data_IF_131762991134
#
_entry.id   IF_131762991134
#
_cell.length_a   1.000
_cell.length_b   1.000
_cell.length_c   1.000
_cell.angle_alpha   90.00
_cell.angle_beta   90.00
_cell.angle_gamma   90.00
#
_symmetry.space_group_name_H-M   'P 1'
#
loop_
_entity.id
_entity.type
_entity.pdbx_description
1 polymer ?
#
# COMPACT_ATOMS: atom_id res chain seq x y z
N UNK A 1 -0.47 25.94 -15.14
CA UNK A 1 -2.17 26.46 -14.96
C UNK A 1 -2.41 24.63 -13.88
N UNK A 2 -2.68 23.71 -14.91
CA UNK A 2 -3.18 22.30 -14.09
C UNK A 2 -2.51 21.71 -12.75
N UNK A 3 -1.44 22.19 -12.67
CA UNK A 3 -0.75 21.35 -11.46
C UNK A 3 -1.33 22.56 -9.83
N UNK A 4 -2.12 24.04 -10.55
CA UNK A 4 -2.45 24.75 -9.27
C UNK A 4 -4.04 25.02 -9.08
N UNK A 5 -4.79 23.72 -10.07
CA UNK A 5 -6.29 23.68 -9.91
C UNK A 5 -6.30 22.28 -9.36
N UNK A 6 -5.34 21.48 -9.10
CA UNK A 6 -5.49 20.36 -8.23
C UNK A 6 -5.84 19.29 -9.37
N UNK A 7 -5.54 19.41 -10.61
CA UNK A 7 -5.81 18.34 -12.29
C UNK A 7 -4.39 17.69 -11.96
N UNK A 8 -4.86 16.59 -12.05
CA UNK A 8 -3.92 15.18 -12.35
C UNK A 8 -3.21 15.01 -13.45
N UNK A 9 -2.63 15.53 -14.39
CA UNK A 9 -2.53 15.04 -15.86
C UNK A 9 -2.24 13.32 -16.32
N UNK A 10 -2.70 12.66 -16.49
CA UNK A 10 -2.34 11.55 -16.98
C UNK A 10 -1.46 11.66 -18.33
N UNK A 11 -1.26 11.04 -18.28
CA UNK A 11 0.31 10.71 -20.04
C UNK A 11 -0.67 9.74 -21.04
N UNK A 12 -1.45 8.98 -20.52
CA UNK A 12 -1.50 7.05 -20.95
C UNK A 12 -3.03 7.31 -20.54
N UNK A 13 -3.94 5.99 -21.05
CA UNK A 13 -5.18 5.22 -20.85
C UNK A 13 -4.56 4.60 -19.54
N UNK A 14 -3.60 4.05 -19.43
CA UNK A 14 -3.53 3.10 -18.48
C UNK A 14 -2.98 4.25 -17.17
N UNK A 15 -2.29 4.94 -17.60
CA UNK A 15 -2.43 5.99 -15.87
C UNK A 15 -3.08 6.87 -15.80
N UNK A 16 -4.23 7.14 -16.53
CA UNK A 16 -5.88 7.04 -16.21
C UNK A 16 -6.17 6.46 -15.62
N UNK A 17 -6.82 5.11 -16.05
CA UNK A 17 -7.33 4.13 -14.63
C UNK A 17 -6.75 3.71 -13.53
N UNK A 18 -4.96 3.57 -13.72
CA UNK A 18 -4.50 3.23 -12.52
C UNK A 18 -4.52 4.15 -11.27
N UNK A 19 -4.41 6.00 -11.99
CA UNK A 19 -4.96 6.99 -11.13
C UNK A 19 -6.16 6.98 -10.24
N UNK A 20 -7.24 6.76 -11.24
CA UNK A 20 -8.73 6.58 -11.47
C UNK A 20 -8.88 5.93 -9.68
N UNK A 21 -8.73 4.84 -10.38
CA UNK A 21 -8.84 3.70 -9.33
C UNK A 21 -8.63 4.16 -8.05
N UNK A 22 -7.14 4.25 -7.70
CA UNK A 22 -6.61 4.72 -6.45
C UNK A 22 -6.96 5.98 -6.32
N UNK A 23 -7.72 7.04 -6.29
CA UNK A 23 -8.14 8.22 -6.26
C UNK A 23 -9.82 7.96 -5.72
N UNK A 24 -10.66 6.80 -5.96
CA UNK A 24 -11.89 6.80 -6.24
C UNK A 24 -11.99 5.52 -4.82
N UNK A 25 -10.82 4.51 -4.61
CA UNK A 25 -11.05 3.88 -3.09
C UNK A 25 -10.15 4.16 -2.19
N UNK A 26 -9.28 4.85 -2.17
CA UNK A 26 -8.74 5.14 -1.23
C UNK A 26 -8.33 6.98 -0.73
N UNK A 27 -8.04 6.86 0.66
CA UNK A 27 -7.80 8.39 0.88
C UNK A 27 -6.59 8.96 0.39
N UNK A 28 -6.67 10.47 0.18
CA UNK A 28 -4.98 11.21 -0.28
C UNK A 28 -4.01 10.93 0.99
N UNK A 29 -2.75 10.73 0.59
CA UNK A 29 -1.53 10.69 1.55
C UNK A 29 -1.06 11.55 2.08
N UNK A 30 -0.38 11.99 3.43
CA UNK A 30 -0.62 13.12 4.03
C UNK A 30 1.35 13.45 3.20
N UNK A 31 2.10 12.71 2.98
CA UNK A 31 3.21 13.03 2.68
C UNK A 31 3.62 11.61 1.75
N UNK A 32 5.37 11.73 1.83
CA UNK A 32 5.70 10.88 0.65
C UNK A 32 6.47 9.84 1.02
N UNK A 33 6.31 9.71 2.25
CA UNK A 33 7.30 7.95 3.16
C UNK A 33 6.38 7.29 2.95
N UNK A 34 6.34 6.40 2.07
CA UNK A 34 6.01 5.18 1.76
C UNK A 34 6.88 4.05 2.57
N UNK A 35 5.60 2.62 2.96
CA UNK A 35 6.16 1.54 3.40
C UNK A 35 5.69 0.18 2.13
N UNK A 36 6.90 -0.34 1.86
CA UNK A 36 6.59 -1.70 1.08
C UNK A 36 6.35 -2.72 1.73
N UNK A 37 5.57 -3.93 1.58
CA UNK A 37 5.32 -5.09 2.49
C UNK A 37 4.95 -5.54 1.46
N UNK A 38 6.33 -7.04 1.06
CA UNK A 38 6.67 -7.94 -0.11
C UNK A 38 6.74 -9.28 0.17
N UNK A 39 6.50 -10.52 -0.20
CA UNK A 39 6.71 -11.44 0.07
C UNK A 39 7.87 -12.39 -0.97
N UNK A 40 8.44 -11.44 -1.44
CA UNK A 40 9.54 -11.34 -2.52
C UNK A 40 10.47 -10.31 -3.00
N UNK A 41 11.86 -10.05 -2.42
CA UNK A 41 12.94 -9.28 -2.86
C UNK A 41 12.69 -8.64 -4.04
N UNK A 42 12.71 -9.10 -5.26
CA UNK A 42 12.93 -8.78 -6.86
C UNK A 42 11.71 -7.70 -7.13
N UNK A 43 10.28 -7.90 -7.03
CA UNK A 43 8.81 -6.87 -6.91
C UNK A 43 9.03 -5.61 -5.71
N UNK A 44 9.96 -6.36 -4.80
CA UNK A 44 9.67 -5.06 -3.52
C UNK A 44 10.88 -4.20 -4.16
N UNK A 45 11.99 -4.60 -4.70
CA UNK A 45 13.37 -3.72 -5.53
C UNK A 45 12.46 -2.82 -6.24
N UNK A 46 11.65 -3.72 -7.15
CA UNK A 46 11.02 -2.81 -8.55
C UNK A 46 10.07 -1.94 -8.23
N UNK A 47 9.19 -1.93 -6.92
CA UNK A 47 8.89 -1.03 -6.29
C UNK A 47 9.26 0.47 -5.79
N UNK A 48 10.28 -0.30 -5.17
CA UNK A 48 11.27 0.97 -4.51
C UNK A 48 11.98 2.11 -5.30
N UNK A 49 11.87 1.66 -6.41
CA UNK A 49 13.06 1.94 -8.16
C UNK A 49 11.99 2.76 -8.57
N UNK A 50 10.41 2.36 -8.51
CA UNK A 50 9.73 3.05 -8.87
C UNK A 50 9.09 4.64 -8.19
N UNK A 51 8.88 3.52 -7.32
CA UNK A 51 8.80 4.93 -5.90
C UNK A 51 9.94 6.26 -5.96
N UNK A 52 11.03 5.75 -5.97
CA UNK A 52 11.91 7.16 -6.01
C UNK A 52 11.86 7.67 -7.30
N UNK A 53 12.01 6.65 -8.37
CA UNK A 53 11.44 7.76 -9.86
C UNK A 53 10.69 8.50 -10.01
N UNK A 54 9.35 8.36 -9.27
CA UNK A 54 8.19 9.34 -8.85
C UNK A 54 8.50 10.30 -7.97
N UNK A 55 9.46 10.63 -7.31
CA UNK A 55 9.66 11.34 -6.04
C UNK A 55 9.01 11.12 -4.72
N UNK A 56 8.24 9.62 -4.91
CA UNK A 56 8.38 9.59 -3.58
C UNK A 56 9.37 8.69 -2.58
N UNK A 57 9.89 8.52 -1.29
CA UNK A 57 10.48 8.34 -0.56
C UNK A 57 10.27 6.63 0.68
N UNK A 58 11.27 5.79 -0.14
CA UNK A 58 11.13 4.51 0.90
C UNK A 58 12.17 4.68 1.90
N UNK A 59 12.17 5.18 3.21
CA UNK A 59 12.78 5.54 4.23
C UNK A 59 12.96 4.42 5.15
N UNK A 60 14.72 4.22 5.59
CA UNK A 60 14.92 3.13 6.43
C UNK A 60 13.63 3.76 7.84
N UNK A 61 12.82 2.41 8.57
CA UNK A 61 11.62 3.02 9.43
C UNK A 61 12.61 3.34 10.78
N UNK A 62 12.04 4.06 11.72
CA UNK A 62 11.98 4.52 13.14
C UNK A 62 12.76 3.38 13.84
N UNK A 63 13.66 3.74 14.61
CA UNK A 63 14.44 2.43 16.02
C UNK A 63 13.34 1.76 16.41
N UNK A 64 12.02 2.29 16.61
CA UNK A 64 10.90 2.19 17.22
C UNK A 64 10.17 0.80 16.39
N UNK A 65 9.93 1.32 15.15
CA UNK A 65 9.43 0.30 14.08
C UNK A 65 10.55 -1.07 13.85
N UNK A 66 11.70 -0.66 13.70
CA UNK A 66 12.10 -1.69 13.60
C UNK A 66 12.49 -2.52 15.39
N UNK A 67 12.46 -2.10 16.19
CA UNK A 67 12.34 -2.88 17.25
C UNK A 67 11.45 -3.63 17.73
N UNK A 68 9.87 -3.47 17.14
CA UNK A 68 8.82 -4.05 16.90
C UNK A 68 9.12 -5.46 16.05
N UNK A 69 9.89 -4.67 15.23
CA UNK A 69 9.96 -6.00 13.94
C UNK A 69 11.02 -7.08 14.51
N UNK A 70 12.20 -6.47 15.01
CA UNK A 70 13.08 -7.41 15.81
C UNK A 70 12.23 -8.37 16.79
N UNK A 71 11.25 -7.85 17.65
CA UNK A 71 10.34 -8.52 18.83
C UNK A 71 9.67 -9.34 18.08
N UNK A 72 8.95 -9.72 17.12
CA UNK A 72 8.01 -10.34 16.28
C UNK A 72 9.16 -11.39 15.81
N UNK A 73 10.21 -11.43 15.43
CA UNK A 73 11.12 -11.97 15.15
C UNK A 73 11.67 -13.10 16.49
N UNK A 74 12.36 -12.48 17.14
CA UNK A 74 12.34 -13.00 19.05
C UNK A 74 11.25 -13.79 19.20
N UNK A 75 9.79 -13.41 19.02
CA UNK A 75 8.55 -14.14 19.39
C UNK A 75 8.19 -15.35 18.18
N UNK A 76 9.01 -15.23 17.10
CA UNK A 76 8.83 -16.88 16.35
C UNK A 76 7.78 -16.65 15.11
N UNK A 77 7.07 -15.24 14.86
CA UNK A 77 6.22 -14.59 14.31
C UNK A 77 6.72 -14.18 12.72
N UNK A 78 7.53 -13.87 13.03
CA UNK A 78 8.15 -13.54 11.53
C UNK A 78 9.67 -14.13 11.58
N UNK A 79 10.24 -15.32 10.22
CA UNK A 79 11.13 -15.48 10.46
C UNK A 79 12.94 -14.37 10.53
N UNK A 80 13.92 -14.88 10.75
CA UNK A 80 14.53 -14.39 11.26
C UNK A 80 15.83 -13.36 10.37
N UNK A 81 15.23 -14.30 9.09
CA UNK A 81 16.00 -13.98 7.26
C UNK A 81 14.91 -12.74 6.80
N UNK A 82 14.04 -12.61 7.17
CA UNK A 82 12.76 -11.68 7.03
C UNK A 82 13.75 -10.17 7.39
N UNK A 83 13.10 -9.52 6.22
CA UNK A 83 14.28 -7.90 6.39
C UNK A 83 13.09 -7.04 7.19
N UNK A 84 13.51 -6.26 7.82
CA UNK A 84 12.86 -4.78 9.39
C UNK A 84 13.36 -3.90 8.64
N UNK A 85 14.04 -3.63 7.48
CA UNK A 85 14.04 -2.06 6.70
C UNK A 85 12.69 -2.15 5.94
N UNK A 86 12.98 -1.06 5.25
CA UNK A 86 11.61 -0.75 4.00
C UNK A 86 12.71 -1.22 2.57
N UNK A 87 12.14 -1.80 1.66
CA UNK A 87 11.10 -2.82 1.90
C UNK A 87 11.24 -3.96 2.82
N UNK A 88 10.13 -4.16 3.38
CA UNK A 88 9.80 -5.57 4.15
C UNK A 88 9.71 -6.76 3.45
N UNK A 89 10.70 -7.05 3.53
CA UNK A 89 10.50 -8.65 2.93
C UNK A 89 10.22 -9.89 3.93
N UNK A 90 8.77 -10.60 3.80
CA UNK A 90 8.44 -11.22 4.60
C UNK A 90 8.77 -12.49 4.38
N UNK A 91 9.22 -12.82 3.01
CA UNK A 91 10.16 -14.34 2.31
C UNK A 91 8.74 -15.34 1.58
N UNK A 92 9.61 -15.63 0.19
CA UNK A 92 8.76 -17.15 0.18
C UNK A 92 7.90 -17.97 0.75
N UNK A 93 8.62 -17.77 2.28
CA UNK A 93 7.59 -18.85 3.30
C UNK A 93 6.70 -18.05 3.88
N UNK A 94 6.08 -16.59 3.27
CA UNK A 94 5.08 -16.31 4.05
C UNK A 94 3.58 -16.81 4.08
N UNK A 95 3.33 -16.08 5.15
CA UNK A 95 1.78 -17.01 5.56
C UNK A 95 0.87 -15.81 5.73
N UNK A 96 -0.26 -15.89 5.69
CA UNK A 96 -1.47 -14.58 6.11
C UNK A 96 -0.88 -13.48 7.22
N UNK A 97 -0.62 -14.35 8.55
CA UNK A 97 -0.39 -13.97 9.60
C UNK A 97 0.88 -13.00 10.04
N UNK A 98 1.87 -13.34 9.23
CA UNK A 98 3.34 -12.85 8.92
C UNK A 98 2.57 -11.61 7.96
N UNK A 99 1.99 -11.26 7.13
CA UNK A 99 1.11 -9.84 6.74
C UNK A 99 0.78 -9.30 7.49
N UNK A 100 0.21 -10.01 7.84
CA UNK A 100 -1.39 -9.03 9.08
C UNK A 100 -0.40 -8.50 10.16
N UNK A 101 0.52 -9.23 10.39
CA UNK A 101 1.12 -8.80 11.84
C UNK A 101 2.44 -7.27 11.09
N UNK A 102 2.95 -7.23 9.62
CA UNK A 102 3.86 -6.66 9.11
C UNK A 102 2.72 -5.53 8.74
N UNK A 103 1.78 -5.68 8.08
CA UNK A 103 0.96 -4.36 7.78
C UNK A 103 0.27 -3.36 8.95
N UNK A 104 0.16 -4.22 10.11
CA UNK A 104 0.06 -3.74 11.17
C UNK A 104 1.00 -2.81 12.14
N UNK A 105 2.23 -3.20 12.34
CA UNK A 105 3.52 -2.44 12.15
C UNK A 105 3.20 -1.08 11.41
N UNK A 106 3.45 -1.04 9.95
CA UNK A 106 3.67 -0.69 9.17
C UNK A 106 2.40 0.77 9.37
N UNK A 107 1.07 0.28 9.63
CA UNK A 107 0.12 1.12 9.53
C UNK A 107 0.56 2.31 10.68
N UNK A 108 0.58 1.45 11.87
CA UNK A 108 1.14 2.24 12.99
C UNK A 108 2.19 2.99 12.78
N UNK A 109 3.23 3.07 12.22
CA UNK A 109 4.77 3.81 11.98
C UNK A 109 3.88 5.41 11.52
N UNK A 110 4.09 6.02 12.64
CA UNK A 110 3.64 8.05 12.24
C UNK A 110 4.17 8.66 10.87
N UNK A 111 5.49 7.90 10.77
CA UNK A 111 6.21 8.76 9.78
C UNK A 111 5.70 8.03 8.44
N UNK A 112 5.41 6.86 8.27
CA UNK A 112 4.77 6.64 7.10
C UNK A 112 3.63 6.82 6.69
N UNK A 113 3.28 7.14 5.53
CA UNK A 113 2.54 8.10 4.63
C UNK A 113 0.88 7.12 3.97
N UNK A 114 1.67 5.85 3.53
CA UNK A 114 0.90 5.30 2.53
C UNK A 114 1.55 3.79 2.65
N UNK A 115 0.92 2.78 2.37
CA UNK A 115 1.52 1.43 2.06
C UNK A 115 1.37 0.57 0.66
N UNK A 116 2.65 0.47 0.26
CA UNK A 116 2.21 -0.82 -1.08
C UNK A 116 2.28 -2.37 -0.36
N UNK A 117 1.62 -3.10 -0.48
CA UNK A 117 1.57 -4.27 -0.80
C UNK A 117 1.98 -5.39 -1.96
N UNK A 118 2.78 -5.86 -1.82
CA UNK A 118 2.87 -7.37 -2.38
C UNK A 118 2.70 -8.47 -2.32
N UNK A 119 1.48 -8.51 -2.66
CA UNK A 119 1.09 -10.25 -2.35
C UNK A 119 1.35 -10.90 -3.04
N UNK A 120 2.44 -12.28 -3.54
CA UNK A 120 2.10 -12.89 -4.81
C UNK A 120 1.28 -14.38 -4.96
N UNK A 121 0.30 -14.74 -5.59
CA UNK A 121 -0.44 -15.88 -5.37
C UNK A 121 0.54 -16.75 -5.24
N UNK A 122 1.82 -17.02 -5.60
CA UNK A 122 2.86 -18.41 -5.83
C UNK A 122 2.80 -18.63 -4.14
N UNK A 123 3.01 -18.15 -3.37
CA UNK A 123 3.88 -18.52 -2.18
C UNK A 123 2.76 -19.30 -1.75
N UNK A 124 3.21 -20.92 -1.44
CA UNK A 124 2.05 -21.84 -0.58
C UNK A 124 1.50 -21.52 0.45
N UNK A 125 2.09 -20.91 1.44
CA UNK A 125 1.78 -21.03 2.51
C UNK A 125 0.92 -19.83 3.32
N UNK A 126 1.16 -18.78 2.02
CA UNK A 126 -0.23 -17.51 1.81
C UNK A 126 -1.66 -18.18 1.40
N UNK A 127 -2.50 -17.82 2.06
CA UNK A 127 -3.54 -18.38 1.62
C UNK A 127 -4.40 -16.93 1.35
N UNK A 128 -5.29 -16.81 0.43
CA UNK A 128 -5.73 -16.25 0.18
C UNK A 128 -6.57 -15.18 0.84
N UNK A 129 -6.72 -15.49 2.80
CA UNK A 129 -7.30 -14.81 3.68
C UNK A 129 -6.29 -13.81 4.09
N UNK A 130 -5.29 -13.71 3.67
CA UNK A 130 -4.38 -12.69 3.70
C UNK A 130 -4.65 -11.12 3.48
N UNK A 131 -5.54 -11.53 2.25
CA UNK A 131 -6.05 -10.27 1.63
C UNK A 131 -7.15 -9.49 2.69
N UNK A 132 -7.90 -10.37 2.70
CA UNK A 132 -8.83 -9.95 3.95
C UNK A 132 -8.16 -9.39 5.33
N UNK A 133 -7.47 -10.07 5.65
CA UNK A 133 -6.49 -9.57 6.86
C UNK A 133 -5.79 -8.08 7.35
N UNK A 134 -5.30 -8.15 5.80
CA UNK A 134 -4.59 -6.63 5.44
C UNK A 134 -6.04 -5.82 5.40
N UNK A 135 -7.27 -5.50 5.03
CA UNK A 135 -7.99 -4.95 4.58
C UNK A 135 -8.84 -4.48 5.49
N UNK A 136 -8.71 -5.85 6.27
CA UNK A 136 -9.07 -5.23 7.84
C UNK A 136 -8.22 -4.58 9.06
N UNK A 137 -7.03 -4.57 8.90
CA UNK A 137 -6.16 -3.71 9.18
C UNK A 137 -6.76 -2.22 8.31
N UNK A 138 -5.89 -2.46 7.35
CA UNK A 138 -6.07 -1.42 6.86
C UNK A 138 -7.19 -0.15 7.20
N UNK A 139 -8.37 -0.98 7.44
CA UNK A 139 -9.81 0.38 7.25
C UNK A 139 -9.77 1.08 8.86
N UNK A 140 -8.62 0.57 9.93
CA UNK A 140 -8.49 0.94 11.02
C UNK A 140 -7.68 2.29 11.39
N UNK A 141 -6.90 2.73 9.83
CA UNK A 141 -6.08 3.89 9.79
C UNK A 141 -6.56 4.60 8.75
N UNK A 142 -6.24 5.78 8.62
CA UNK A 142 -6.72 7.04 7.30
C UNK A 142 -5.76 7.17 6.41
N UNK A 143 -4.45 5.85 6.88
CA UNK A 143 -3.16 6.35 5.39
C UNK A 143 -3.90 5.24 4.07
N UNK A 144 -3.63 5.77 2.75
CA UNK A 144 -4.11 4.73 1.61
C UNK A 144 -3.07 3.48 1.54
N UNK A 145 -4.08 2.49 1.27
CA UNK A 145 -2.87 1.23 0.83
C UNK A 145 -3.39 0.83 -0.80
N UNK A 146 -1.92 0.56 -1.51
CA UNK A 146 -2.10 -0.05 -2.40
C UNK A 146 -1.92 -1.41 -2.88
N UNK A 147 -2.30 -2.55 -3.77
CA UNK A 147 -1.89 -3.59 -3.55
C UNK A 147 -1.02 -3.93 -4.89
N UNK A 148 -0.86 -5.17 -5.06
CA UNK A 148 -0.45 -5.61 -5.88
C UNK A 148 0.45 -7.49 -5.64
N UNK A 149 -0.16 -7.67 -7.28
CA UNK A 149 0.45 -9.57 -7.57
C UNK A 149 0.59 -9.30 -8.61
N UNK A 150 1.49 -10.26 -9.19
CA UNK A 150 2.29 -10.53 -9.94
C UNK A 150 1.68 -10.91 -11.35
N UNK A 151 1.76 -10.78 -12.80
CA UNK A 151 0.94 -11.49 -13.71
C UNK A 151 0.01 -11.78 -13.70
N UNK A 152 -0.67 -12.61 -14.67
CA UNK A 152 -2.16 -12.62 -15.58
C UNK A 152 -2.87 -14.38 -15.26
N UNK A 153 -2.02 -15.03 -14.04
CA UNK A 153 -2.78 -16.30 -13.75
C UNK A 153 -4.33 -15.62 -13.29
N UNK A 154 -4.92 -16.99 -13.35
CA UNK A 154 -6.50 -16.96 -12.63
C UNK A 154 -6.12 -16.40 -11.18
N UNK A 155 -4.83 -17.08 -10.50
CA UNK A 155 -4.87 -16.77 -9.28
C UNK A 155 -4.65 -15.52 -9.04
N UNK A 156 -3.81 -14.64 -9.40
CA UNK A 156 -3.26 -13.21 -9.64
C UNK A 156 -4.56 -12.38 -9.80
N UNK A 157 -5.55 -12.32 -10.49
CA UNK A 157 -6.83 -11.92 -10.84
C UNK A 157 -7.38 -12.39 -9.96
N UNK A 158 -7.95 -13.35 -9.23
CA UNK A 158 -8.47 -13.00 -8.22
C UNK A 158 -7.91 -12.50 -6.97
N UNK A 159 -6.69 -12.74 -6.66
CA UNK A 159 -6.26 -11.74 -5.63
C UNK A 159 -6.28 -10.46 -6.19
N UNK A 160 -6.51 -9.72 -7.06
CA UNK A 160 -6.35 -8.58 -7.43
C UNK A 160 -7.77 -8.25 -7.69
N UNK A 161 -8.97 -8.97 -7.91
CA UNK A 161 -9.95 -8.88 -7.62
C UNK A 161 -11.11 -8.69 -6.05
N UNK A 162 -9.63 -9.60 -5.27
CA UNK A 162 -10.30 -9.72 -4.02
C UNK A 162 -10.11 -8.33 -3.32
N UNK A 163 -8.69 -8.15 -3.49
CA UNK A 163 -8.33 -6.80 -2.88
C UNK A 163 -8.91 -5.44 -3.43
N UNK A 164 -9.65 -5.29 -4.44
CA UNK A 164 -10.25 -4.65 -5.04
C UNK A 164 -11.97 -4.58 -4.51
N UNK A 165 -12.53 -5.75 -4.50
CA UNK A 165 -13.52 -5.63 -3.65
C UNK A 165 -13.70 -5.04 -2.31
N UNK A 166 -12.81 -5.56 -1.73
CA UNK A 166 -12.23 -4.88 -0.19
C UNK A 166 -11.92 -3.43 -0.31
N UNK A 167 -12.01 -2.40 -1.58
CA UNK A 167 -11.37 -1.10 -1.76
C UNK A 167 -10.28 -1.17 -1.46
N UNK A 168 -9.48 -2.06 -1.95
CA UNK A 168 -7.88 -1.51 -1.98
C UNK A 168 -7.87 -1.68 -3.27
N UNK A 169 -6.91 -0.97 -3.87
CA UNK A 169 -6.55 -0.74 -5.51
C UNK A 169 -5.59 -1.86 -5.78
N UNK A 170 -6.09 -3.01 -6.44
CA UNK A 170 -4.59 -3.93 -7.11
C UNK A 170 -4.21 -3.54 -8.41
N UNK A 171 -2.84 -4.04 -8.43
CA UNK A 171 -2.23 -3.74 -9.65
C UNK A 171 -1.61 -4.97 -9.89
N UNK A 172 -1.23 -5.21 -11.54
CA UNK A 172 -0.60 -6.22 -11.81
C UNK A 172 0.94 -6.14 -11.90
N UNK A 173 1.55 -4.75 -11.54
CA UNK A 173 2.91 -5.05 -11.80
C UNK A 173 3.29 -3.94 -10.54
N UNK A 174 4.92 -3.85 -9.83
CA UNK A 174 4.85 -2.91 -8.41
C UNK A 174 5.55 -1.33 -9.23
N UNK A 175 5.02 -1.02 -10.64
CA UNK A 175 5.19 0.09 -11.30
C UNK A 175 4.07 1.25 -11.49
N UNK A 176 2.47 0.03 -11.61
CA UNK A 176 1.30 0.73 -11.66
C UNK A 176 1.11 0.78 -10.31
N UNK A 177 1.30 -0.32 -8.80
CA UNK A 177 1.26 0.14 -7.64
C UNK A 177 1.51 1.41 -7.38
N UNK A 178 2.93 1.99 -7.65
CA UNK A 178 3.98 3.15 -7.01
C UNK A 178 3.26 4.05 -7.95
N UNK A 179 2.87 3.88 -9.60
CA UNK A 179 2.59 5.34 -9.81
C UNK A 179 0.49 5.53 -8.98
N UNK A 180 0.13 4.03 -8.79
CA UNK A 180 -0.90 5.07 -8.48
C UNK A 180 -0.84 5.59 -6.75
N UNK A 181 -0.07 5.08 -5.97
CA UNK A 181 0.44 5.58 -4.62
C UNK A 181 0.92 7.01 -4.79
N UNK A 182 1.61 7.12 -5.89
CA UNK A 182 2.23 8.41 -6.17
C UNK A 182 0.96 9.66 -6.70
N UNK A 183 0.14 9.18 -7.33
CA UNK A 183 -1.20 9.81 -7.34
C UNK A 183 -1.78 10.63 -5.91
N UNK A 184 -1.88 9.31 -5.37
CA UNK A 184 -2.56 9.79 -3.78
C UNK A 184 -1.65 10.62 -3.37
N UNK A 185 -0.73 10.70 -3.13
CA UNK A 185 0.56 11.44 -2.82
C UNK A 185 0.23 12.61 -2.69
N UNK A 186 0.52 12.96 -4.31
CA UNK A 186 0.21 14.37 -5.14
C UNK A 186 -0.76 15.07 -4.54
N UNK A 187 -1.90 14.36 -4.99
CA UNK A 187 -3.60 15.00 -4.42
C UNK A 187 -3.58 15.29 -3.05
N UNK A 188 -2.88 14.97 -1.65
CA UNK A 188 -2.67 14.70 -0.75
C UNK A 188 -1.91 15.78 0.00
N UNK A 189 -0.89 16.01 -0.83
CA UNK A 189 0.32 17.01 -0.74
C UNK A 189 -0.26 18.44 -1.49
N UNK A 190 -1.31 18.18 -2.56
CA UNK A 190 -2.14 19.44 -3.34
C UNK A 190 -3.68 19.92 -2.14
N UNK A 191 -3.94 19.16 -1.64
CA UNK A 191 -4.86 19.89 -0.86
C UNK A 191 -4.15 19.88 0.35
N UNK A 192 -3.04 19.83 1.13
CA UNK A 192 -2.19 19.93 2.66
C UNK A 192 -1.68 21.41 1.93
N UNK A 193 -1.28 21.93 0.88
CA UNK A 193 -1.29 22.81 0.74
C UNK A 193 -2.02 24.14 0.54
N UNK A 194 -3.42 23.39 0.09
CA UNK A 194 -4.71 24.36 0.42
C UNK A 194 -5.32 24.50 1.33
N UNK A 195 -4.90 23.78 2.73
CA UNK A 195 -5.24 23.33 3.85
C UNK A 195 -6.98 22.71 3.88
N UNK A 196 -6.92 21.61 2.64
CA UNK A 196 -8.09 21.10 2.78
C UNK A 196 -8.19 19.58 2.77
N UNK A 197 -6.64 19.15 3.17
CA UNK A 197 -6.22 17.86 3.49
C UNK A 197 -7.39 17.16 5.02
N UNK A 198 -7.31 17.33 5.60
CA UNK A 198 -7.98 16.93 6.56
C UNK A 198 -9.62 16.56 6.44
N UNK A 199 -10.60 17.85 5.95
CA UNK A 199 -11.66 17.36 5.91
C UNK A 199 -12.01 17.07 4.55
N UNK A 200 -10.96 16.62 3.66
CA UNK A 200 -11.20 15.43 2.84
C UNK A 200 -11.13 14.04 3.32
N UNK A 201 -10.19 14.31 4.21
CA UNK A 201 -9.61 12.35 4.39
C UNK A 201 -11.40 12.11 5.49
N UNK A 202 -11.54 12.93 6.36
CA UNK A 202 -12.94 12.98 7.40
C UNK A 202 -13.86 12.68 6.21
N UNK A 203 -14.46 13.56 5.04
CA UNK A 203 -15.62 13.23 4.42
C UNK A 203 -15.41 11.93 3.18
N UNK A 204 -14.20 11.71 3.08
CA UNK A 204 -13.95 10.31 2.32
C UNK A 204 -14.02 9.19 3.20
N UNK A 205 -13.65 9.11 4.17
CA UNK A 205 -13.74 7.48 5.07
C UNK A 205 -15.03 7.66 5.87
N UNK A 206 -16.01 8.66 6.26
CA UNK A 206 -17.17 9.07 6.24
C UNK A 206 -18.36 8.45 4.99
N UNK A 207 -17.91 8.65 3.46
CA UNK A 207 -18.92 7.93 2.71
C UNK A 207 -18.29 6.60 2.50
N UNK A 208 -16.76 6.14 2.62
CA UNK A 208 -16.61 4.92 2.56
C UNK A 208 -17.18 4.13 3.67
N UNK A 209 -17.03 4.20 5.01
CA UNK A 209 -18.54 3.87 5.71
C UNK A 209 -19.91 3.56 5.46
N UNK A 210 -19.99 4.62 4.93
CA UNK A 210 -22.02 4.52 4.22
C UNK A 210 -21.80 3.07 3.22
N UNK A 211 -21.07 3.50 2.46
CA UNK A 211 -20.99 2.06 1.35
C UNK A 211 -20.59 1.14 1.46
N UNK A 212 -20.06 0.39 2.90
CA UNK A 212 -20.12 -0.64 3.26
C UNK A 212 -20.97 -1.40 3.94
N UNK A 213 -21.63 -0.20 4.37
CA UNK A 213 -22.92 -1.09 5.40
C UNK A 213 -24.09 -1.36 4.54
N UNK A 214 -24.03 -1.01 3.25
CA UNK A 214 -25.29 -0.80 2.58
C UNK A 214 -25.32 -1.96 1.69
#
# INVERSE_FOLDING_TARGET
>A
VFTQTGVLRAKDMEEFFDTGKALAMQPPARGKNIAILTDAGGPGIMATDECELRGLVVKRFSDETIHRFEKLKMEGKLPKFATNLNPVDVTGSATSEMFEVTAEILFQDFEINGVIVLGLHHTPALQEDFVDRVAKIANRYDKPVVACDIGETEMALQTRWRFDKLGIPAYSSPEDAARAMNALVRYGLYLKKNGCLEGYIENFLKYKRKTATS
#
